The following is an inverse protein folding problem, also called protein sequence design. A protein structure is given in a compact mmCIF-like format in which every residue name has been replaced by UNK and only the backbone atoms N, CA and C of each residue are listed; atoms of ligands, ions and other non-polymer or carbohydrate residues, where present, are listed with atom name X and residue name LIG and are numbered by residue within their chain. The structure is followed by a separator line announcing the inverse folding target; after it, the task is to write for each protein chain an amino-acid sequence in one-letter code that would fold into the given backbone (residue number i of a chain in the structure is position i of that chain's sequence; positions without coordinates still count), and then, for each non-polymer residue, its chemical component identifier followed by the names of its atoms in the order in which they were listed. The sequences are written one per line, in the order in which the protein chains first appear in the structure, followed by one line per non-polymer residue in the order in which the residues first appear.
data_IF_931396544457
#
_entry.id   IF_931396544457
#
_cell.length_a   1.000
_cell.length_b   1.000
_cell.length_c   1.000
_cell.angle_alpha   90.00
_cell.angle_beta   90.00
_cell.angle_gamma   90.00
#
_symmetry.space_group_name_H-M   'P 1'
#
loop_
_entity.id
_entity.type
_entity.pdbx_description
1 polymer ?
#
# COMPACT_ATOMS: atom_id res chain seq x y z
N UNK A 1 -5.01 -2.57 -11.77
CA UNK A 1 -5.49 -1.20 -12.33
C UNK A 1 -5.49 -0.74 -10.44
N UNK A 2 -4.82 0.83 -10.68
CA UNK A 2 -5.10 1.72 -9.36
C UNK A 2 -6.30 2.56 -9.85
N UNK A 3 -7.12 2.95 -9.43
CA UNK A 3 -8.31 4.11 -9.42
C UNK A 3 -7.63 5.17 -8.37
N UNK A 4 -7.69 6.24 -8.65
CA UNK A 4 -8.04 7.47 -7.73
C UNK A 4 -9.41 8.31 -7.86
N UNK A 5 -10.65 8.01 -6.54
CA UNK A 5 -11.92 8.01 -6.98
C UNK A 5 -11.42 9.91 -6.78
N UNK A 6 -12.80 11.09 -7.09
CA UNK A 6 -12.83 11.65 -7.12
C UNK A 6 -13.45 12.33 -5.32
N UNK A 7 -12.35 13.47 -5.05
CA UNK A 7 -12.89 13.53 -3.64
C UNK A 7 -14.43 13.76 -2.89
N UNK A 8 -15.32 14.26 -4.08
CA UNK A 8 -16.76 14.23 -4.07
C UNK A 8 -17.17 13.13 -3.95
N UNK A 9 -17.06 11.86 -4.06
CA UNK A 9 -17.15 10.22 -4.16
C UNK A 9 -17.77 9.98 -2.42
N UNK A 10 -18.94 9.90 -2.09
CA UNK A 10 -18.70 9.37 -0.45
C UNK A 10 -18.51 7.82 -0.47
N UNK A 11 -18.41 7.82 1.06
CA UNK A 11 -17.96 6.26 1.00
C UNK A 11 -18.76 5.22 0.35
N UNK A 12 -20.13 5.51 0.89
CA UNK A 12 -20.83 4.27 0.15
C UNK A 12 -20.91 4.12 -1.53
N UNK A 13 -20.47 5.10 -2.28
CA UNK A 13 -20.06 5.01 -3.37
C UNK A 13 -18.96 4.18 -3.47
N UNK A 14 -17.82 4.62 -3.18
CA UNK A 14 -16.85 3.98 -3.20
C UNK A 14 -16.74 2.73 -2.67
N UNK A 15 -17.38 2.18 -1.59
CA UNK A 15 -17.70 0.28 -1.71
C UNK A 15 -18.13 0.34 -2.17
N UNK A 16 -19.76 0.73 -2.89
CA UNK A 16 -20.31 -0.08 -4.26
C UNK A 16 -19.14 -0.15 -5.58
N UNK A 17 -18.48 0.86 -5.66
CA UNK A 17 -17.14 0.63 -7.20
C UNK A 17 -16.60 0.03 -6.44
N UNK A 18 -16.09 -0.58 -5.13
CA UNK A 18 -15.14 -1.39 -4.84
C UNK A 18 -15.82 -2.88 -4.91
N UNK A 19 -17.24 -2.79 -4.60
CA UNK A 19 -17.63 -4.46 -4.69
C UNK A 19 -17.58 -4.78 -5.90
N UNK A 20 -18.18 -3.71 -7.19
CA UNK A 20 -18.32 -3.90 -8.01
C UNK A 20 -17.20 -4.33 -9.45
N UNK A 21 -16.21 -3.54 -8.97
CA UNK A 21 -14.57 -4.24 -9.66
C UNK A 21 -13.88 -4.80 -9.26
N UNK A 22 -14.28 -5.82 -7.94
CA UNK A 22 -13.40 -6.60 -6.81
C UNK A 22 -12.17 -6.16 -6.55
N UNK A 23 -12.63 -4.74 -6.11
CA UNK A 23 -10.99 -3.84 -5.39
C UNK A 23 -10.83 -3.96 -3.97
N UNK A 24 -9.86 -3.82 -3.17
CA UNK A 24 -9.47 -3.00 -2.19
C UNK A 24 -9.35 -1.92 -2.37
N UNK A 25 -9.84 -0.85 -1.18
CA UNK A 25 -10.38 -0.12 -0.79
C UNK A 25 -9.42 0.77 -0.02
N UNK A 26 -9.02 1.51 0.13
CA UNK A 26 -8.37 2.59 1.10
C UNK A 26 -8.29 4.06 0.70
N UNK A 27 -8.48 4.17 1.96
CA UNK A 27 -8.53 5.92 2.50
C UNK A 27 -7.71 6.77 2.89
N UNK A 28 -7.52 7.97 1.58
CA UNK A 28 -6.31 8.21 2.25
C UNK A 28 -7.24 9.92 2.73
N UNK A 29 -6.34 10.93 2.89
CA UNK A 29 -6.68 12.31 3.74
C UNK A 29 -8.57 12.56 2.99
N UNK A 30 -8.49 12.81 1.77
CA UNK A 30 -9.59 13.02 1.21
C UNK A 30 -10.46 12.24 0.04
N UNK A 31 -9.89 11.47 -0.54
CA UNK A 31 -10.00 10.53 -1.64
C UNK A 31 -9.87 9.12 -1.11
N UNK A 32 -10.67 8.38 -2.07
CA UNK A 32 -10.66 6.94 -2.43
C UNK A 32 -9.39 6.52 -3.40
N UNK A 33 -8.76 5.24 -2.82
CA UNK A 33 -7.90 4.76 -3.62
C UNK A 33 -8.23 3.23 -3.82
N UNK A 34 -8.75 3.10 -5.08
CA UNK A 34 -8.86 1.52 -5.45
C UNK A 34 -7.39 0.66 -6.30
N UNK A 35 -7.68 -0.62 -5.90
CA UNK A 35 -6.39 -1.16 -6.26
C UNK A 35 -7.62 -2.84 -6.80
N UNK A 36 -7.34 -2.89 -8.05
CA UNK A 36 -8.25 -3.64 -9.01
C UNK A 36 -7.49 -4.69 -9.04
N UNK A 37 -7.84 -6.18 -9.51
CA UNK A 37 -6.98 -7.00 -9.64
C UNK A 37 -6.53 -6.53 -11.56
N UNK A 38 -5.26 -7.21 -11.40
CA UNK A 38 -4.43 -6.71 -12.44
C UNK A 38 -4.99 -7.01 -13.99
N UNK A 39 -5.84 -8.01 -14.03
CA UNK A 39 -6.70 -8.19 -15.45
C UNK A 39 -7.30 -6.98 -15.87
N UNK A 40 -7.82 -6.25 -15.33
CA UNK A 40 -8.51 -5.36 -15.16
C UNK A 40 -7.79 -4.02 -15.98
N UNK A 41 -7.82 -3.62 -17.38
CA UNK A 41 -7.13 -2.42 -17.87
C UNK A 41 -7.84 -1.53 -18.17
N UNK A 42 -9.72 -1.35 -18.02
CA UNK A 42 -10.11 -0.49 -18.03
C UNK A 42 -10.93 0.41 -17.17
N UNK A 43 -11.00 1.19 -16.97
CA UNK A 43 -12.44 1.85 -16.40
C UNK A 43 -13.51 1.79 -17.07
N UNK A 44 -14.88 0.94 -16.08
CA UNK A 44 -16.30 1.15 -16.75
C UNK A 44 -16.21 1.58 -16.92
N UNK A 45 -17.53 2.08 -17.43
CA UNK A 45 -18.15 3.09 -18.51
C UNK A 45 -18.70 3.77 -17.00
N UNK A 46 -19.83 2.87 -16.21
CA UNK A 46 -20.51 3.28 -15.43
C UNK A 46 -20.33 3.85 -14.07
N UNK A 47 -18.80 3.83 -13.85
CA UNK A 47 -17.86 4.21 -13.09
C UNK A 47 -16.95 5.44 -13.53
N UNK A 48 -16.64 5.79 -14.74
CA UNK A 48 -15.81 6.66 -15.15
C UNK A 48 -15.87 8.54 -14.71
N UNK A 49 -17.36 8.36 -14.47
CA UNK A 49 -17.66 9.75 -13.23
C UNK A 49 -17.40 9.59 -12.15
N UNK A 50 -16.86 9.25 -11.89
CA UNK A 50 -16.21 8.80 -10.43
C UNK A 50 -14.92 8.72 -9.83
N UNK A 51 -14.18 8.40 -11.05
CA UNK A 51 -12.61 8.53 -11.62
C UNK A 51 -11.82 9.59 -11.88
N UNK A 52 -11.16 10.26 -11.03
CA UNK A 52 -10.31 11.52 -11.33
C UNK A 52 -8.84 10.96 -12.09
N UNK A 53 -8.61 9.85 -11.82
CA UNK A 53 -7.04 9.29 -12.18
C UNK A 53 -7.17 7.55 -11.99
N UNK A 54 -6.18 6.90 -13.38
CA UNK A 54 -6.00 5.65 -13.18
C UNK A 54 -5.03 5.18 -13.97
N UNK A 55 -4.32 3.95 -13.29
CA UNK A 55 -3.24 3.53 -13.40
C UNK A 55 -3.69 2.07 -14.25
N UNK A 56 -3.45 1.59 -14.96
CA UNK A 56 -3.79 -0.07 -15.51
C UNK A 56 -2.20 -0.13 -15.35
N UNK A 57 -2.31 -1.53 -14.92
CA UNK A 57 -1.06 -2.39 -13.92
C UNK A 57 -0.89 -3.86 -14.63
N UNK A 58 0.01 -4.42 -15.48
CA UNK A 58 0.49 -5.60 -16.00
C UNK A 58 0.52 -6.32 -14.37
N UNK A 59 0.75 -6.13 -13.31
CA UNK A 59 1.11 -7.11 -12.35
C UNK A 59 -0.07 -6.72 -11.04
N UNK A 60 0.18 -7.74 -10.26
CA UNK A 60 -0.67 -7.57 -9.13
C UNK A 60 0.13 -6.90 -7.36
N UNK A 61 1.44 -6.84 -8.15
CA UNK A 61 2.18 -5.40 -7.44
C UNK A 61 1.82 -4.31 -7.74
N UNK A 62 0.93 -3.20 -7.67
CA UNK A 62 0.37 -2.34 -7.93
C UNK A 62 0.71 -1.46 -7.37
N UNK A 63 0.81 -0.69 -6.20
CA UNK A 63 1.31 0.64 -5.06
C UNK A 63 2.38 0.43 -5.03
N UNK A 64 3.25 -0.54 -5.08
CA UNK A 64 4.79 -0.38 -4.98
C UNK A 64 5.52 -0.03 -6.84
N UNK A 65 4.52 0.10 -7.28
CA UNK A 65 5.17 -0.17 -9.26
C UNK A 65 5.60 1.57 -9.05
N UNK A 66 6.93 1.69 -9.64
CA UNK A 66 7.16 2.60 -10.45
C UNK A 66 6.26 3.54 -11.49
N UNK A 67 5.56 2.75 -11.84
CA UNK A 67 4.46 3.49 -12.76
C UNK A 67 3.72 4.32 -12.43
N UNK A 68 2.94 3.92 -11.08
CA UNK A 68 2.38 4.62 -9.84
C UNK A 68 2.51 5.65 -9.16
N UNK A 69 3.82 5.30 -8.49
CA UNK A 69 4.67 5.83 -7.38
C UNK A 69 6.34 6.43 -8.08
N UNK A 70 6.52 7.18 -9.05
CA UNK A 70 7.75 7.45 -9.92
C UNK A 70 9.16 7.97 -8.34
N UNK A 71 8.28 8.33 -7.61
CA UNK A 71 9.47 8.99 -6.07
C UNK A 71 9.83 7.71 -5.79
N UNK A 72 10.55 7.66 -4.58
CA UNK A 72 11.03 6.96 -3.64
C UNK A 72 10.36 6.95 -2.63
N UNK A 73 9.19 6.29 -2.20
CA UNK A 73 8.56 6.65 -0.98
C UNK A 73 8.87 6.72 0.50
N UNK A 74 8.83 7.24 1.46
CA UNK A 74 9.50 7.42 2.69
C UNK A 74 8.77 6.45 3.76
N UNK A 75 8.76 5.46 4.37
CA UNK A 75 8.53 4.81 5.08
C UNK A 75 8.72 5.26 7.12
N UNK A 76 8.60 5.36 7.89
CA UNK A 76 8.12 5.73 8.91
C UNK A 76 8.18 4.21 9.93
N UNK A 77 9.16 4.20 10.62
CA UNK A 77 9.19 2.62 11.56
C UNK A 77 9.72 3.06 12.75
N UNK A 78 9.06 3.07 13.69
CA UNK A 78 9.64 3.87 14.96
C UNK A 78 9.93 5.17 14.99
N UNK A 79 11.17 5.69 15.14
CA UNK A 79 11.99 6.54 15.22
C UNK A 79 12.91 6.88 14.11
N UNK A 80 12.95 5.99 12.75
CA UNK A 80 13.57 6.12 12.07
C UNK A 80 12.85 6.06 10.62
N UNK A 81 13.61 6.58 9.47
CA UNK A 81 12.35 6.68 8.29
C UNK A 81 13.77 6.07 7.29
N UNK A 82 12.66 5.18 6.89
CA UNK A 82 13.65 5.12 4.97
C UNK A 82 13.23 5.24 4.06
N UNK A 83 14.14 5.36 2.73
CA UNK A 83 14.01 5.46 1.49
C UNK A 83 13.79 7.43 1.37
N UNK A 84 13.13 7.41 0.41
CA UNK A 84 12.68 9.31 -0.07
C UNK A 84 14.13 9.66 0.10
N UNK A 85 14.80 10.66 -0.01
CA UNK A 85 16.28 11.44 0.58
C UNK A 85 16.49 10.98 1.35
N UNK A 86 16.56 9.69 2.34
CA UNK A 86 17.40 9.67 3.57
C UNK A 86 18.37 9.00 3.62
N UNK A 87 18.85 9.15 1.88
CA UNK A 87 20.08 8.15 1.73
C UNK A 87 21.03 7.45 3.19
N UNK A 88 19.69 6.60 3.98
CA UNK A 88 20.10 5.78 4.97
C UNK A 88 20.04 4.04 4.40
N UNK A 89 20.94 3.35 5.26
CA UNK A 89 20.26 1.69 5.52
C UNK A 89 19.84 1.49 6.46
N UNK A 90 18.39 0.98 7.42
CA UNK A 90 18.53 0.15 8.33
C UNK A 90 18.32 -1.30 7.94
N UNK A 91 18.81 -2.12 9.37
CA UNK A 91 18.49 -3.39 9.36
C UNK A 91 17.55 -3.54 9.88
N UNK A 92 16.98 -4.45 9.44
CA UNK A 92 15.67 -5.45 9.87
C UNK A 92 15.82 -6.74 9.61
N UNK A 93 15.56 -7.20 10.82
CA UNK A 93 16.04 -8.66 10.70
C UNK A 93 14.70 -8.92 11.82
N UNK A 94 14.45 -10.52 11.82
CA UNK A 94 13.71 -11.25 12.71
C UNK A 94 13.77 -12.98 11.91
N UNK A 95 12.89 -13.93 12.27
CA UNK A 95 12.77 -15.25 12.13
C UNK A 95 11.97 -14.71 10.54
N UNK A 96 12.12 -15.99 9.88
CA UNK A 96 11.49 -16.52 8.64
C UNK A 96 9.86 -16.47 8.78
N UNK A 97 9.68 -16.89 9.53
CA UNK A 97 8.41 -17.43 10.02
C UNK A 97 7.95 -17.31 11.23
N UNK A 98 6.80 -16.93 11.37
CA UNK A 98 6.09 -16.85 12.95
C UNK A 98 5.54 -18.06 13.85
N UNK A 99 6.11 -18.90 14.25
CA UNK A 99 5.48 -20.38 14.79
C UNK A 99 4.94 -20.28 16.04
N UNK A 100 5.50 -19.54 17.22
CA UNK A 100 4.88 -18.71 18.33
C UNK A 100 5.01 -17.43 18.46
N UNK A 101 3.95 -17.24 19.48
CA UNK A 101 4.37 -15.60 20.41
C UNK A 101 6.01 -16.00 21.28
N UNK A 102 6.11 -17.13 21.72
CA UNK A 102 7.82 -17.17 22.71
C UNK A 102 8.32 -16.72 21.68
N UNK A 103 8.42 -17.68 20.22
CA UNK A 103 9.49 -17.18 19.27
C UNK A 103 9.72 -15.97 18.80
N UNK A 104 8.74 -15.33 18.66
CA UNK A 104 8.66 -14.01 18.21
C UNK A 104 9.05 -13.01 19.27
N UNK A 105 8.51 -13.35 20.45
CA UNK A 105 9.26 -12.12 21.15
C UNK A 105 10.59 -12.27 22.01
N UNK A 106 10.84 -13.42 21.73
CA UNK A 106 12.65 -13.36 22.05
C UNK A 106 13.49 -13.26 21.02
N UNK A 107 13.43 -13.57 20.23
CA UNK A 107 13.73 -13.01 18.55
C UNK A 107 13.69 -11.51 18.70
N UNK A 108 12.41 -11.02 19.24
CA UNK A 108 12.56 -9.29 19.21
C UNK A 108 13.38 -8.63 20.17
N UNK A 109 13.33 -9.62 21.60
CA UNK A 109 14.31 -8.91 22.65
C UNK A 109 15.96 -9.29 21.94
N UNK A 110 16.02 -10.16 21.49
CA UNK A 110 16.99 -10.56 20.95
C UNK A 110 17.75 -9.24 19.97
N UNK A 111 17.17 -8.90 19.03
CA UNK A 111 17.28 -7.79 18.08
C UNK A 111 17.13 -6.36 18.67
N UNK A 112 16.79 -6.38 19.21
CA UNK A 112 16.57 -4.67 19.98
C UNK A 112 17.70 -4.87 21.02
N UNK A 113 18.60 -5.91 21.75
CA UNK A 113 19.80 -6.07 22.43
C UNK A 113 20.69 -5.68 21.63
N UNK A 114 20.72 -6.76 20.68
CA UNK A 114 22.09 -6.16 19.24
C UNK A 114 21.87 -4.60 18.43
N UNK A 115 20.87 -3.77 18.81
CA UNK A 115 20.74 -2.35 18.27
C UNK A 115 20.24 -2.24 16.81
N UNK A 116 19.76 -3.68 16.20
CA UNK A 116 18.63 -3.64 15.25
C UNK A 116 17.95 -2.73 14.95
N UNK A 117 17.32 -2.12 14.10
CA UNK A 117 16.55 -0.85 13.79
C UNK A 117 14.88 -1.32 13.66
N UNK A 118 14.74 -2.94 13.29
CA UNK A 118 13.26 -3.23 12.97
C UNK A 118 13.37 -4.90 12.77
#
# INVERSE_FOLDING_TARGET
MILHLKDSVSEDRAHEIAKATQSAIFKQQDYFVLVTPSKMQEVPTEFASSVEAHWPMSSDIQLASRSYLTETREVKIGSKTIGGNTGNTIMIAGPCSVESESQIRESAALMKELGVSA
#
